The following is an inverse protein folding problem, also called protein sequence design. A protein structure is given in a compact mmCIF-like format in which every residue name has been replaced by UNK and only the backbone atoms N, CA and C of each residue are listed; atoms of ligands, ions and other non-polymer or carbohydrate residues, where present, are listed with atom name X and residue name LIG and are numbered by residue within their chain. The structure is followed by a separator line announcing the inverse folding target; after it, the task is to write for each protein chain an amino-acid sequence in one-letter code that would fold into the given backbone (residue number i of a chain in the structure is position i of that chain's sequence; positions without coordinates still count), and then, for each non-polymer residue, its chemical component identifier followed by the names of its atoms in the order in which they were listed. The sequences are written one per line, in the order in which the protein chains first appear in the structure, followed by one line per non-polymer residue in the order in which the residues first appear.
data_IF_734535091237
#
_entry.id   IF_734535091237
#
_cell.length_a   1.000
_cell.length_b   1.000
_cell.length_c   1.000
_cell.angle_alpha   90.00
_cell.angle_beta   90.00
_cell.angle_gamma   90.00
#
_symmetry.space_group_name_H-M   'P 1'
#
loop_
_entity.id
_entity.type
_entity.pdbx_description
1 polymer ?
#
# COMPACT_ATOMS: atom_id res chain seq x y z
N UNK A 1 -13.89 62.38 -2.13
CA UNK A 1 -13.30 61.12 -2.34
C UNK A 1 -13.95 60.14 -2.35
N UNK A 2 -14.59 59.85 -3.82
CA UNK A 2 -14.78 57.61 -3.55
C UNK A 2 -14.10 57.18 -3.62
N UNK A 3 -13.99 56.54 -2.28
CA UNK A 3 -12.97 55.54 -2.18
C UNK A 3 -13.41 53.93 -3.48
N UNK A 4 -12.85 54.21 -4.38
CA UNK A 4 -13.03 53.13 -5.17
C UNK A 4 -12.67 51.91 -4.42
N UNK A 5 -13.48 50.72 -3.80
CA UNK A 5 -13.18 49.78 -3.46
C UNK A 5 -13.11 48.84 -4.74
N UNK A 6 -11.83 48.57 -4.72
CA UNK A 6 -11.14 47.06 -6.00
C UNK A 6 -11.41 46.04 -5.69
N UNK A 7 -12.45 45.63 -6.37
CA UNK A 7 -12.86 44.35 -6.13
C UNK A 7 -11.91 43.18 -6.68
N UNK A 8 -10.90 42.31 -5.92
CA UNK A 8 -10.11 41.42 -6.67
C UNK A 8 -11.42 40.16 -7.48
N UNK A 9 -11.07 40.09 -8.38
CA UNK A 9 -11.37 38.65 -9.10
C UNK A 9 -10.81 37.84 -8.45
N UNK A 10 -11.48 36.65 -8.60
CA UNK A 10 -11.00 35.26 -7.89
C UNK A 10 -11.57 33.68 -8.71
N UNK A 11 -10.53 33.21 -9.28
CA UNK A 11 -10.62 32.15 -10.33
C UNK A 11 -9.87 31.16 -9.14
N UNK A 12 -10.63 30.04 -9.18
CA UNK A 12 -10.16 28.62 -8.39
C UNK A 12 -10.53 27.49 -9.47
N UNK A 13 -9.52 26.71 -9.48
CA UNK A 13 -9.65 25.21 -10.52
C UNK A 13 -9.49 24.35 -9.73
N UNK A 14 -10.01 23.01 -10.15
CA UNK A 14 -9.56 21.84 -8.96
C UNK A 14 -9.02 21.13 -10.20
N UNK A 15 -8.22 20.27 -9.44
CA UNK A 15 -7.49 19.24 -9.95
C UNK A 15 -8.42 17.95 -10.16
N UNK A 16 -8.52 16.47 -10.79
CA UNK A 16 -9.43 15.92 -11.04
C UNK A 16 -9.25 14.55 -9.89
N UNK A 17 -8.02 14.97 -9.33
CA UNK A 17 -7.77 14.30 -7.94
C UNK A 17 -8.22 14.46 -7.17
N UNK A 18 -8.58 15.75 -6.74
CA UNK A 18 -9.31 16.29 -5.61
C UNK A 18 -10.69 16.02 -5.74
N UNK A 19 -11.44 16.16 -6.93
CA UNK A 19 -12.66 15.81 -7.24
C UNK A 19 -13.10 14.49 -7.05
N UNK A 20 -12.03 13.47 -7.49
CA UNK A 20 -12.00 11.99 -6.49
C UNK A 20 -11.86 11.61 -5.47
N UNK A 21 -11.61 12.61 -4.63
CA UNK A 21 -11.25 12.39 -3.07
C UNK A 21 -12.69 12.55 -2.51
N UNK A 22 -13.34 13.87 -3.24
CA UNK A 22 -14.48 13.90 -2.60
C UNK A 22 -15.69 12.76 -2.76
N UNK A 23 -15.60 12.54 -3.89
CA UNK A 23 -16.45 11.65 -4.54
C UNK A 23 -15.94 10.29 -3.76
N UNK A 24 -15.08 10.06 -3.73
CA UNK A 24 -14.32 8.71 -2.60
C UNK A 24 -15.16 8.65 -1.59
N UNK A 25 -15.15 9.71 -0.83
CA UNK A 25 -15.36 9.84 0.80
C UNK A 25 -17.35 10.29 0.74
N UNK A 26 -17.93 10.08 0.01
CA UNK A 26 -19.15 10.63 -0.36
C UNK A 26 -19.05 8.73 -0.55
N UNK A 27 -18.52 8.29 -1.16
CA UNK A 27 -19.10 7.07 -1.20
C UNK A 27 -19.49 5.97 -0.36
N UNK A 28 -18.09 5.61 0.71
CA UNK A 28 -18.20 5.33 1.95
C UNK A 28 -19.39 5.64 2.70
N UNK A 29 -20.47 6.40 2.59
CA UNK A 29 -21.41 6.31 3.64
C UNK A 29 -22.89 5.85 2.27
N UNK A 30 -22.45 5.42 1.36
CA UNK A 30 -23.89 4.18 0.11
C UNK A 30 -23.71 3.25 0.87
N UNK A 31 -25.03 2.65 1.48
CA UNK A 31 -25.40 1.50 2.00
C UNK A 31 -25.20 0.43 1.04
N UNK A 32 -24.82 -1.02 0.71
CA UNK A 32 -24.79 -1.69 -0.42
C UNK A 32 -23.49 -1.68 -1.31
N UNK A 33 -22.63 -0.73 -0.93
CA UNK A 33 -21.38 -0.44 -2.17
C UNK A 33 -20.71 -1.18 -1.23
N UNK A 34 -19.74 -2.07 -1.88
CA UNK A 34 -18.79 -2.74 -1.26
C UNK A 34 -17.35 -2.23 -1.47
N UNK A 35 -17.40 -1.72 -2.95
CA UNK A 35 -15.70 -1.30 -3.34
C UNK A 35 -16.10 -0.62 -4.61
N UNK A 36 -14.93 -0.04 -4.92
CA UNK A 36 -14.64 0.79 -6.08
C UNK A 36 -13.68 -0.19 -6.53
N UNK A 37 -13.66 -0.66 -8.11
CA UNK A 37 -12.65 -1.75 -8.89
C UNK A 37 -11.47 -0.56 -8.68
N UNK A 38 -10.42 -1.55 -8.58
CA UNK A 38 -8.85 -1.06 -8.71
C UNK A 38 -8.30 -0.60 -7.34
N UNK A 39 -9.36 -1.16 -6.27
CA UNK A 39 -8.70 -1.08 -5.18
C UNK A 39 -8.92 0.11 -4.57
N UNK A 40 -9.76 0.97 -5.70
CA UNK A 40 -9.30 3.21 -5.01
C UNK A 40 -9.55 3.22 -3.71
N UNK A 41 -10.64 2.33 -2.41
CA UNK A 41 -10.95 3.14 -1.09
C UNK A 41 -9.18 2.42 -0.67
N UNK A 42 -8.64 1.28 -0.55
CA UNK A 42 -7.76 0.88 0.09
C UNK A 42 -6.24 1.80 -0.70
N UNK A 43 -6.08 2.53 -1.78
CA UNK A 43 -5.60 3.57 -2.89
C UNK A 43 -5.57 4.97 -1.58
N UNK A 44 -7.02 5.47 -1.69
CA UNK A 44 -6.91 6.21 -0.89
C UNK A 44 -6.50 6.59 0.33
N UNK A 45 -6.52 5.38 1.28
CA UNK A 45 -6.09 4.88 2.67
C UNK A 45 -4.69 4.69 2.55
N UNK A 46 -4.29 4.59 1.62
CA UNK A 46 -2.34 4.10 1.77
C UNK A 46 -1.57 5.01 0.93
N UNK A 47 -1.92 6.16 0.74
CA UNK A 47 -1.87 7.88 -0.47
C UNK A 47 -0.55 8.25 0.60
N UNK A 48 0.78 7.59 1.23
CA UNK A 48 1.88 8.09 1.70
C UNK A 48 2.85 7.70 0.23
N UNK A 49 2.99 7.13 -0.52
CA UNK A 49 3.45 6.83 -1.74
C UNK A 49 3.07 7.25 -3.18
N UNK A 50 3.84 8.15 -3.42
CA UNK A 50 3.57 8.61 -5.39
C UNK A 50 3.73 8.16 -6.67
N UNK A 51 2.49 7.59 -6.24
CA UNK A 51 1.98 6.76 -7.93
C UNK A 51 0.85 7.60 -8.07
N UNK A 52 1.35 7.77 -9.47
CA UNK A 52 0.53 8.43 -10.29
C UNK A 52 -0.59 8.12 -10.55
N UNK A 53 -1.26 6.69 -10.06
CA UNK A 53 -2.02 5.84 -10.53
C UNK A 53 -2.86 5.70 -9.23
N UNK A 54 -3.55 6.63 -9.04
CA UNK A 54 -4.55 6.95 -7.62
C UNK A 54 -6.03 6.78 -7.97
N UNK A 55 -6.18 6.30 -9.71
CA UNK A 55 -7.91 6.79 -9.97
C UNK A 55 -8.26 5.54 -10.28
N UNK A 56 -7.47 4.12 -10.56
CA UNK A 56 -8.37 2.78 -10.54
C UNK A 56 -9.28 2.73 -10.20
N UNK A 57 -10.42 3.02 -10.91
CA UNK A 57 -11.92 3.11 -10.35
C UNK A 57 -13.01 3.74 -10.31
N UNK A 58 -11.94 5.20 -10.27
CA UNK A 58 -12.72 6.48 -10.38
C UNK A 58 -12.14 7.27 -11.44
N UNK A 59 -12.82 7.75 -12.40
CA UNK A 59 -12.38 8.50 -13.36
C UNK A 59 -13.50 9.74 -13.61
N UNK A 60 -12.71 10.51 -13.27
CA UNK A 60 -13.03 12.24 -13.02
C UNK A 60 -12.65 13.23 -14.15
N UNK A 61 -13.72 14.14 -14.55
CA UNK A 61 -13.35 14.82 -15.78
C UNK A 61 -13.70 16.16 -15.29
N UNK A 62 -12.82 17.48 -15.19
CA UNK A 62 -13.29 18.45 -14.68
C UNK A 62 -13.18 19.87 -15.44
N UNK A 63 -14.66 20.26 -15.76
CA UNK A 63 -14.58 21.54 -16.60
C UNK A 63 -15.01 22.76 -15.48
N UNK A 64 -15.06 24.00 -16.35
CA UNK A 64 -15.03 25.06 -15.39
C UNK A 64 -15.60 25.11 -14.45
N UNK A 65 -17.22 24.64 -14.84
CA UNK A 65 -18.26 24.59 -13.80
C UNK A 65 -18.90 23.63 -13.97
N UNK A 66 -18.42 22.37 -14.42
CA UNK A 66 -19.50 21.31 -14.66
C UNK A 66 -18.10 19.93 -14.13
N UNK A 67 -18.50 18.48 -13.89
CA UNK A 67 -17.78 17.61 -13.86
C UNK A 67 -19.05 16.15 -14.22
N UNK A 68 -18.16 15.21 -14.81
CA UNK A 68 -18.22 13.85 -15.52
C UNK A 68 -17.75 13.04 -14.33
N UNK A 69 -18.57 12.47 -13.93
CA UNK A 69 -17.87 10.77 -13.11
C UNK A 69 -18.32 9.58 -13.30
N UNK A 70 -16.91 8.99 -13.41
CA UNK A 70 -17.55 7.50 -13.88
C UNK A 70 -16.84 6.73 -12.99
N UNK A 71 -17.83 5.43 -12.56
CA UNK A 71 -17.54 4.74 -11.32
C UNK A 71 -17.61 2.83 -11.94
N UNK A 72 -16.76 2.41 -11.89
CA UNK A 72 -16.89 0.92 -11.35
C UNK A 72 -16.81 0.18 -9.99
N UNK A 73 -18.38 -0.20 -9.83
CA UNK A 73 -18.53 -0.56 -8.69
C UNK A 73 -18.67 -2.37 -8.18
N UNK A 74 -18.23 -2.51 -6.72
CA UNK A 74 -18.46 -3.50 -6.55
C UNK A 74 -20.07 -3.34 -5.45
N UNK A 75 -20.80 -4.04 -5.77
CA UNK A 75 -22.50 -4.23 -5.30
C UNK A 75 -22.75 -5.69 -4.05
N UNK A 76 -23.56 -5.18 -2.96
CA UNK A 76 -23.31 -6.29 -1.84
C UNK A 76 -24.75 -7.04 -2.31
N UNK A 77 -23.99 -8.62 -2.52
CA UNK A 77 -25.47 -9.60 -2.99
C UNK A 77 -26.90 -9.60 -1.99
N UNK A 78 -28.05 -9.35 -2.33
CA UNK A 78 -29.05 -9.06 -2.15
C UNK A 78 -29.59 -8.13 -1.56
N UNK A 79 -28.53 -6.32 -2.49
CA UNK A 79 -29.36 -4.99 -2.43
C UNK A 79 -30.08 -4.55 -3.82
N UNK A 80 -30.61 -3.97 -3.62
CA UNK A 80 -31.05 -3.11 -4.90
C UNK A 80 -30.34 -2.61 -5.38
N UNK A 81 -29.67 -2.64 -6.62
CA UNK A 81 -28.44 -1.82 -7.41
C UNK A 81 -29.35 -0.27 -8.14
N UNK A 82 -30.19 -0.30 -8.29
CA UNK A 82 -30.52 0.82 -8.94
C UNK A 82 -30.81 2.26 -7.72
N UNK A 83 -31.29 1.21 -6.50
CA UNK A 83 -31.22 2.30 -5.08
C UNK A 83 -30.18 2.92 -4.80
N UNK A 84 -29.14 1.55 -4.57
CA UNK A 84 -27.46 2.31 -4.63
C UNK A 84 -27.10 3.15 -5.71
N UNK A 85 -27.63 2.74 -6.82
CA UNK A 85 -27.11 4.37 -7.58
C UNK A 85 -27.87 5.35 -7.61
N UNK A 86 -29.03 5.61 -7.36
CA UNK A 86 -29.45 6.62 -7.04
C UNK A 86 -29.04 7.34 -5.83
N UNK A 87 -28.64 6.26 -4.70
CA UNK A 87 -27.95 7.04 -3.50
C UNK A 87 -26.75 7.74 -3.49
N UNK A 88 -25.84 6.82 -4.20
CA UNK A 88 -24.65 7.73 -5.32
C UNK A 88 -24.75 8.53 -5.93
N UNK A 89 -25.60 8.68 -6.92
CA UNK A 89 -26.06 10.03 -7.25
C UNK A 89 -26.55 11.22 -6.86
N UNK A 90 -27.02 10.79 -5.77
CA UNK A 90 -27.53 12.48 -4.46
C UNK A 90 -26.44 12.79 -3.66
N UNK A 91 -25.73 11.54 -3.17
CA UNK A 91 -24.82 12.09 -2.51
C UNK A 91 -23.18 12.40 -2.93
N UNK A 92 -22.85 11.67 -4.11
CA UNK A 92 -21.87 12.62 -4.97
C UNK A 92 -22.23 14.20 -5.50
N UNK A 93 -23.22 14.38 -6.10
CA UNK A 93 -23.71 15.37 -6.32
C UNK A 93 -23.70 16.68 -5.13
N UNK A 94 -24.43 16.21 -4.17
CA UNK A 94 -24.59 17.16 -3.06
C UNK A 94 -23.15 17.78 -2.99
N UNK A 95 -21.63 16.41 -2.29
CA UNK A 95 -20.69 16.59 -1.74
C UNK A 95 -19.88 17.69 -2.67
N UNK A 96 -20.03 17.19 -4.12
CA UNK A 96 -19.41 17.93 -4.96
C UNK A 96 -19.71 19.44 -5.25
N UNK A 97 -20.97 19.41 -5.36
CA UNK A 97 -21.53 20.72 -5.22
C UNK A 97 -21.41 21.94 -4.01
N UNK A 98 -21.66 21.44 -2.75
CA UNK A 98 -21.31 21.78 -1.86
C UNK A 98 -20.24 22.50 -1.92
N UNK A 99 -19.08 21.71 -1.68
CA UNK A 99 -17.34 21.94 -1.87
C UNK A 99 -17.17 22.89 -2.67
N UNK A 100 -17.51 22.14 -3.76
CA UNK A 100 -16.64 22.95 -4.69
C UNK A 100 -17.30 24.28 -6.12
N UNK A 101 -18.66 24.08 -5.41
CA UNK A 101 -19.54 25.01 -6.56
C UNK A 101 -19.97 24.56 -7.84
N UNK A 102 -19.27 23.64 -8.08
CA UNK A 102 -19.25 22.55 -9.48
C UNK A 102 -20.47 21.96 -9.50
N UNK A 103 -21.27 21.64 -10.74
CA UNK A 103 -22.55 20.86 -11.08
C UNK A 103 -21.97 19.12 -11.57
N UNK A 104 -22.36 18.33 -11.00
CA UNK A 104 -22.03 16.77 -11.81
C UNK A 104 -23.44 16.89 -12.65
N UNK A 105 -22.86 16.53 -14.42
CA UNK A 105 -23.89 16.76 -15.21
C UNK A 105 -23.91 15.31 -15.52
N UNK A 106 -23.13 14.61 -15.20
CA UNK A 106 -22.85 12.83 -15.57
C UNK A 106 -22.34 12.15 -14.51
N UNK A 107 -22.96 11.05 -14.14
CA UNK A 107 -22.63 10.06 -13.41
C UNK A 107 -23.07 8.51 -13.96
N UNK A 108 -22.02 7.94 -14.51
CA UNK A 108 -22.09 6.68 -14.53
C UNK A 108 -21.23 5.63 -13.72
N UNK A 109 -22.49 4.63 -13.51
CA UNK A 109 -22.18 3.47 -12.77
C UNK A 109 -22.16 2.67 -13.83
N UNK A 110 -20.65 1.62 -13.53
CA UNK A 110 -20.53 0.50 -13.94
C UNK A 110 -20.71 -0.78 -13.17
N UNK A 111 -21.29 -1.41 -13.32
CA UNK A 111 -21.70 -2.70 -11.92
C UNK A 111 -20.51 -3.67 -12.39
N UNK A 112 -19.11 -3.95 -11.83
CA UNK A 112 -18.29 -5.08 -11.93
C UNK A 112 -18.57 -5.94 -11.63
N UNK A 113 -18.58 -6.26 -10.37
CA UNK A 113 -19.26 -7.49 -9.67
C UNK A 113 -20.37 -7.20 -9.08
N UNK A 114 -20.60 -8.55 -8.28
CA UNK A 114 -21.34 -8.22 -6.80
C UNK A 114 -21.35 -9.49 -5.98
N UNK A 115 -20.52 -9.54 -4.95
CA UNK A 115 -20.13 -9.85 -3.02
C UNK A 115 -20.79 -9.97 -1.96
N UNK A 116 -20.70 -10.91 -1.51
CA UNK A 116 -20.79 -10.97 0.11
C UNK A 116 -20.05 -9.75 0.41
N UNK A 117 -20.55 -9.50 1.95
CA UNK A 117 -19.49 -8.44 2.85
C UNK A 117 -18.64 -9.69 2.90
N UNK A 118 -18.82 -10.82 3.38
CA UNK A 118 -17.70 -11.70 3.90
C UNK A 118 -16.87 -12.70 2.75
N UNK A 119 -17.31 -12.32 1.37
CA UNK A 119 -16.17 -12.91 0.58
C UNK A 119 -15.45 -11.19 0.85
N UNK A 120 -15.96 -10.10 0.21
CA UNK A 120 -15.01 -8.92 0.41
C UNK A 120 -14.36 -8.57 0.89
N UNK A 121 -14.71 -8.71 2.54
CA UNK A 121 -13.77 -8.74 3.45
C UNK A 121 -12.44 -10.12 3.53
N UNK A 122 -12.80 -11.19 3.04
CA UNK A 122 -12.11 -12.34 2.91
C UNK A 122 -10.89 -11.97 2.12
N UNK A 123 -11.14 -11.11 0.71
CA UNK A 123 -10.25 -11.32 -0.48
C UNK A 123 -9.36 -9.81 0.14
N UNK A 124 -9.51 -9.14 1.21
CA UNK A 124 -8.71 -8.21 1.54
C UNK A 124 -8.16 -8.11 2.90
N UNK A 125 -8.32 -9.95 3.22
CA UNK A 125 -7.11 -10.11 4.39
C UNK A 125 -5.94 -11.12 3.42
N UNK A 126 -6.77 -11.92 2.59
CA UNK A 126 -5.61 -12.92 1.86
C UNK A 126 -3.98 -12.32 1.38
N UNK A 127 -4.10 -10.89 1.08
CA UNK A 127 -3.41 -10.77 0.34
C UNK A 127 -2.50 -10.40 1.59
N UNK A 128 -2.45 -9.62 3.02
CA UNK A 128 -1.68 -9.20 4.10
C UNK A 128 -1.32 -10.25 4.63
N UNK A 129 -1.79 -11.18 4.30
CA UNK A 129 -1.16 -12.86 4.95
C UNK A 129 -0.33 -13.35 4.29
N UNK A 130 -0.03 -12.99 2.96
CA UNK A 130 0.49 -13.89 1.78
C UNK A 130 1.54 -12.50 1.87
N UNK A 131 1.77 -11.99 2.01
CA UNK A 131 3.06 -10.66 2.04
C UNK A 131 3.89 -10.71 3.31
N UNK A 132 2.62 -10.55 4.54
CA UNK A 132 3.57 -11.35 5.85
C UNK A 132 4.22 -12.67 6.06
N UNK A 133 3.57 -13.37 5.24
CA UNK A 133 4.35 -14.89 5.03
C UNK A 133 5.33 -14.90 4.63
N UNK A 134 5.54 -14.41 2.96
CA UNK A 134 6.56 -14.18 2.78
C UNK A 134 7.81 -13.35 2.55
N UNK A 135 7.68 -12.30 3.83
CA UNK A 135 8.49 -11.89 4.44
C UNK A 135 8.84 -12.67 5.50
N UNK A 136 7.96 -13.39 6.30
CA UNK A 136 8.61 -14.24 6.89
C UNK A 136 9.42 -15.15 6.41
N UNK A 137 8.71 -15.93 5.38
CA UNK A 137 10.11 -16.87 4.71
C UNK A 137 11.42 -16.49 4.37
N UNK A 138 11.38 -15.45 3.81
CA UNK A 138 12.82 -14.73 2.91
C UNK A 138 13.19 -14.17 4.85
N UNK A 139 13.15 -13.65 5.77
CA UNK A 139 13.41 -13.69 7.17
C UNK A 139 14.37 -14.80 7.75
N UNK A 140 13.76 -15.46 7.77
CA UNK A 140 13.46 -16.96 8.28
C UNK A 140 14.73 -17.56 7.23
N UNK A 141 14.79 -17.60 6.58
CA UNK A 141 16.26 -18.72 5.93
C UNK A 141 17.20 -17.73 5.28
N UNK A 142 17.18 -16.10 5.57
CA UNK A 142 18.22 -15.39 5.44
C UNK A 142 19.27 -15.97 6.66
N UNK A 143 17.98 -16.07 8.02
CA UNK A 143 18.77 -15.80 9.21
C UNK A 143 19.43 -17.14 9.54
N UNK A 144 18.81 -17.86 8.99
CA UNK A 144 19.60 -19.61 8.75
C UNK A 144 20.48 -19.92 8.38
N UNK A 145 20.66 -19.05 6.42
CA UNK A 145 21.98 -18.90 6.08
C UNK A 145 23.44 -18.48 6.95
N UNK A 146 23.05 -17.49 7.44
CA UNK A 146 23.93 -16.41 8.22
C UNK A 146 23.97 -17.25 9.34
N UNK A 147 23.48 -18.27 10.02
CA UNK A 147 22.99 -18.90 11.52
C UNK A 147 24.84 -20.07 10.62
N UNK A 148 24.39 -20.41 9.76
CA UNK A 148 24.95 -21.98 8.91
C UNK A 148 26.54 -21.01 8.92
N UNK A 149 26.77 -20.19 8.57
CA UNK A 149 27.89 -19.33 7.96
C UNK A 149 28.30 -18.78 8.91
N UNK A 150 27.95 -18.65 10.30
CA UNK A 150 28.60 -18.18 11.03
C UNK A 150 29.06 -19.22 12.14
N UNK A 151 28.51 -20.17 12.29
CA UNK A 151 28.59 -21.79 12.71
C UNK A 151 29.65 -22.21 11.93
N UNK A 152 30.14 -22.15 10.64
CA UNK A 152 31.04 -22.48 10.05
C UNK A 152 32.17 -22.08 10.59
N UNK A 153 32.01 -20.56 10.59
CA UNK A 153 33.25 -20.02 10.80
C UNK A 153 33.90 -20.09 11.94
N UNK A 154 32.72 -19.86 12.76
CA UNK A 154 33.47 -20.05 14.52
C UNK A 154 34.26 -21.71 14.66
N UNK A 155 33.72 -22.60 13.76
CA UNK A 155 33.89 -23.93 14.00
C UNK A 155 35.61 -24.09 13.29
N UNK A 156 35.37 -23.24 11.89
CA UNK A 156 37.10 -23.33 11.07
C UNK A 156 38.17 -22.21 12.13
N UNK A 157 37.26 -21.73 12.69
CA UNK A 157 38.36 -20.57 14.06
C UNK A 157 38.92 -21.48 15.05
N UNK A 158 38.24 -22.24 15.45
CA UNK A 158 38.67 -23.38 17.01
C UNK A 158 39.52 -24.60 16.34
N UNK A 159 39.38 -24.90 15.03
CA UNK A 159 40.19 -25.73 14.60
C UNK A 159 41.78 -25.14 14.21
N UNK A 160 41.70 -24.30 13.97
CA UNK A 160 43.11 -23.59 13.43
C UNK A 160 43.57 -23.26 14.85
N UNK A 161 42.82 -22.74 15.96
CA UNK A 161 43.20 -22.28 17.43
C UNK A 161 44.28 -23.19 17.76
N UNK A 162 43.00 -24.27 17.59
CA UNK A 162 43.62 -26.03 18.66
C UNK A 162 44.65 -26.33 17.62
N UNK A 163 44.91 -26.63 16.02
CA UNK A 163 45.99 -26.98 15.16
C UNK A 163 47.72 -26.31 15.76
N UNK A 164 47.40 -24.91 15.69
CA UNK A 164 48.14 -24.11 16.26
C UNK A 164 48.89 -24.04 17.50
N UNK A 165 47.93 -24.20 18.53
CA UNK A 165 48.04 -24.45 19.55
C UNK A 165 49.18 -26.15 19.70
N UNK A 166 48.65 -26.95 19.20
CA UNK A 166 49.37 -28.56 19.25
C UNK A 166 50.68 -28.29 18.32
N UNK A 167 50.63 -27.45 17.25
CA UNK A 167 51.67 -27.28 16.30
C UNK A 167 52.88 -26.37 17.45
N UNK A 168 53.02 -25.65 18.16
CA UNK A 168 53.06 -25.34 19.06
C UNK A 168 53.80 -25.78 20.44
N UNK A 169 53.29 -26.35 20.58
CA UNK A 169 53.44 -27.86 21.98
C UNK A 169 54.71 -28.72 21.23
N UNK A 170 54.18 -29.28 20.08
CA UNK A 170 54.99 -30.18 19.27
C UNK A 170 56.59 -29.63 18.72
N UNK A 171 56.52 -28.53 18.74
CA UNK A 171 57.80 -27.57 17.99
C UNK A 171 58.69 -27.55 19.02
N UNK A 172 58.38 -26.41 20.49
CA UNK A 172 58.49 -26.92 21.72
C UNK A 172 59.00 -28.25 22.38
N UNK A 173 58.44 -28.73 22.24
CA UNK A 173 59.25 -30.40 22.42
C UNK A 173 60.52 -31.20 21.98
N UNK A 174 60.64 -30.59 20.44
CA UNK A 174 61.44 -31.04 19.48
C UNK A 174 62.54 -29.85 19.83
N UNK A 175 62.87 -28.64 20.13
CA UNK A 175 63.80 -27.88 20.51
C UNK A 175 64.37 -27.93 21.72
N UNK A 176 63.80 -28.68 22.69
CA UNK A 176 64.02 -29.26 23.96
C UNK A 176 64.70 -30.08 23.93
N UNK A 177 64.56 -31.41 23.04
CA UNK A 177 65.39 -32.47 22.73
C UNK A 177 66.63 -32.29 22.15
N UNK A 178 66.59 -31.59 21.32
CA UNK A 178 67.95 -31.17 20.12
C UNK A 178 68.45 -30.12 21.30
N UNK A 179 68.45 -29.84 22.15
CA UNK A 179 69.70 -28.78 23.02
C UNK A 179 70.58 -29.73 23.85
N UNK A 180 69.51 -31.28 24.30
CA UNK A 180 70.45 -32.12 25.46
C UNK A 180 71.70 -32.67 24.37
N UNK A 181 71.71 -33.04 22.75
CA UNK A 181 73.01 -33.74 22.72
C UNK A 181 73.92 -32.90 22.19
N UNK A 182 74.49 -31.92 22.58
CA UNK A 182 75.51 -30.81 22.15
C UNK A 182 76.32 -30.81 23.20
N UNK A 183 76.04 -30.98 24.34
CA UNK A 183 77.07 -31.18 25.86
C UNK A 183 77.49 -32.37 26.36
#
# INVERSE_FOLDING_TARGET
MENQKQDIKTSVTYEEKVIAKIVGHALESVDGLLAVSGGFFSNLKNSVVNSDSVTDGVNVEVGTKEVAVDLDIVVEYGKDIPAIVESIKAIVSQNVEVMTHLKVVELNANVVDIKTKAEHEADSVTVQDRVSDAAQATGNFASEQAGKAKAAISSGAEKTKEAVSNGTEAAKEKISEARTSES
#
